data_IF_216011595039
#
_entry.id   IF_216011595039
#
_cell.length_a   1.000
_cell.length_b   1.000
_cell.length_c   1.000
_cell.angle_alpha   90.00
_cell.angle_beta   90.00
_cell.angle_gamma   90.00
#
_symmetry.space_group_name_H-M   'P 1'
#
loop_
_entity.id
_entity.type
_entity.pdbx_description
1 polymer ?
#
# COMPACT_ATOMS: atom_id res chain seq x y z
N UNK A 1 -5.28 -2.51 -6.42
CA UNK A 1 -6.36 -3.61 -5.04
C UNK A 1 -6.48 -1.92 -4.29
N UNK A 2 -5.53 -1.06 -3.67
CA UNK A 2 -6.08 -0.71 -2.26
C UNK A 2 -6.69 0.24 -2.89
N UNK A 3 -6.71 0.85 -4.50
CA UNK A 3 -7.86 1.54 -4.65
C UNK A 3 -9.54 1.22 -4.51
N UNK A 4 -9.55 -0.26 -4.64
CA UNK A 4 -11.00 -0.91 -4.71
C UNK A 4 -11.73 -0.58 -3.41
N UNK A 5 -10.77 -0.77 -2.57
CA UNK A 5 -11.20 -0.73 -0.92
C UNK A 5 -11.39 0.52 -0.50
N UNK A 6 -10.63 1.87 -1.22
CA UNK A 6 -10.86 3.14 -1.28
C UNK A 6 -12.31 3.50 -1.36
N UNK A 7 -12.86 2.44 -2.98
CA UNK A 7 -14.10 3.47 -3.93
C UNK A 7 -14.92 2.97 -2.91
N UNK A 8 -15.19 2.14 -1.73
CA UNK A 8 -16.39 1.63 -0.65
C UNK A 8 -16.38 2.34 0.85
N UNK A 9 -15.14 3.52 0.76
CA UNK A 9 -15.36 4.52 1.62
C UNK A 9 -16.24 5.39 1.25
N UNK A 10 -17.15 6.17 1.98
CA UNK A 10 -17.23 7.55 1.72
C UNK A 10 -16.17 8.71 1.73
N UNK A 11 -15.31 8.29 2.70
CA UNK A 11 -14.43 9.22 3.24
C UNK A 11 -13.14 9.75 2.11
N UNK A 12 -13.06 8.36 1.16
CA UNK A 12 -12.46 8.33 0.29
C UNK A 12 -12.49 8.42 -0.98
N UNK A 13 -14.07 7.90 -1.28
CA UNK A 13 -14.30 7.86 -2.91
C UNK A 13 -14.53 9.02 -3.40
N UNK A 14 -15.34 9.94 -2.84
CA UNK A 14 -15.29 11.79 -2.91
C UNK A 14 -14.12 12.03 -3.84
N UNK A 15 -12.91 12.23 -3.15
CA UNK A 15 -11.80 12.17 -3.69
C UNK A 15 -11.14 12.17 -4.70
N UNK A 16 -11.41 10.52 -5.21
CA UNK A 16 -10.65 9.80 -5.96
C UNK A 16 -11.16 9.33 -7.40
N UNK A 17 -12.72 9.83 -7.21
CA UNK A 17 -13.73 9.16 -8.05
C UNK A 17 -14.35 10.01 -8.73
N UNK A 18 -14.45 11.28 -8.24
CA UNK A 18 -15.36 12.36 -8.52
C UNK A 18 -16.71 11.91 -8.71
N UNK A 19 -17.58 12.93 -9.62
CA UNK A 19 -18.85 12.56 -10.12
C UNK A 19 -19.02 12.61 -11.23
N UNK A 20 -19.58 11.65 -12.08
CA UNK A 20 -20.36 11.46 -13.19
C UNK A 20 -20.70 12.69 -13.31
N UNK A 21 -21.54 12.73 -15.34
CA UNK A 21 -22.11 13.44 -15.59
C UNK A 21 -24.13 13.96 -15.26
N UNK A 22 -24.36 12.65 -14.12
CA UNK A 22 -25.53 12.40 -13.28
C UNK A 22 -24.97 13.17 -11.77
N UNK A 23 -23.91 13.87 -11.74
CA UNK A 23 -23.68 13.74 -10.20
C UNK A 23 -23.39 12.75 -9.43
N UNK A 24 -23.25 11.46 -9.39
CA UNK A 24 -23.01 10.39 -8.91
C UNK A 24 -21.53 9.80 -8.54
N UNK A 25 -21.13 9.21 -7.80
CA UNK A 25 -19.86 8.80 -7.74
C UNK A 25 -19.43 7.95 -8.65
N UNK A 26 -18.66 8.62 -9.79
CA UNK A 26 -17.82 7.65 -10.49
C UNK A 26 -16.77 6.65 -9.94
N UNK A 27 -17.58 5.48 -9.56
CA UNK A 27 -16.55 4.85 -8.64
C UNK A 27 -15.48 3.54 -9.50
N UNK A 28 -15.26 3.82 -11.02
CA UNK A 28 -14.56 3.12 -11.78
C UNK A 28 -13.15 2.92 -11.78
N UNK A 29 -12.60 1.65 -11.40
CA UNK A 29 -11.05 1.59 -11.05
C UNK A 29 -10.11 2.63 -12.28
N UNK A 30 -9.32 3.06 -12.20
CA UNK A 30 -8.54 3.47 -13.28
C UNK A 30 -7.76 2.56 -13.78
N UNK A 31 -7.69 2.46 -15.25
CA UNK A 31 -6.70 1.99 -15.86
C UNK A 31 -5.07 2.04 -15.82
N UNK A 32 -3.81 1.12 -16.26
CA UNK A 32 -2.95 1.93 -15.94
C UNK A 32 -2.31 2.73 -16.34
N UNK A 33 -2.94 2.88 -17.75
CA UNK A 33 -2.76 4.75 -19.12
C UNK A 33 -2.99 5.12 -17.79
N UNK A 34 -4.27 5.39 -17.22
CA UNK A 34 -4.81 6.43 -16.41
C UNK A 34 -3.88 6.70 -15.26
N UNK A 35 -3.58 5.74 -14.11
CA UNK A 35 -2.42 5.93 -13.33
C UNK A 35 -1.10 6.29 -13.89
N UNK A 36 -0.53 5.87 -14.86
CA UNK A 36 0.42 7.15 -15.25
C UNK A 36 0.34 8.29 -15.43
N UNK A 37 -0.96 8.88 -15.82
CA UNK A 37 -1.50 10.47 -15.81
C UNK A 37 -1.77 10.84 -14.48
N UNK A 38 -1.86 10.37 -13.57
CA UNK A 38 -2.70 10.90 -12.59
C UNK A 38 -1.32 11.09 -11.97
N UNK A 39 -0.15 10.49 -12.16
CA UNK A 39 0.68 10.26 -11.28
C UNK A 39 1.91 11.75 -12.36
N UNK A 40 2.00 11.91 -13.27
CA UNK A 40 2.25 12.98 -13.70
C UNK A 40 1.75 14.22 -13.77
N UNK A 41 0.60 14.53 -13.62
CA UNK A 41 -0.36 15.31 -13.21
C UNK A 41 -0.41 15.58 -11.69
N UNK A 42 0.17 14.64 -10.46
CA UNK A 42 0.98 15.10 -9.44
C UNK A 42 2.28 15.67 -9.34
N UNK A 43 2.77 15.38 -10.37
CA UNK A 43 4.22 15.52 -10.83
C UNK A 43 4.19 16.78 -11.30
N UNK A 44 3.18 17.51 -11.54
CA UNK A 44 2.91 18.75 -12.58
C UNK A 44 2.81 19.68 -11.21
N UNK A 45 1.85 19.31 -10.48
CA UNK A 45 1.36 19.95 -9.14
C UNK A 45 2.23 20.19 -8.42
N UNK A 46 3.64 19.75 -8.47
CA UNK A 46 4.68 19.78 -7.49
C UNK A 46 4.89 19.04 -6.13
N UNK A 47 4.08 18.07 -6.64
CA UNK A 47 4.53 16.69 -5.51
C UNK A 47 5.80 15.95 -5.86
N UNK A 48 6.33 15.71 -5.46
CA UNK A 48 7.97 14.37 -5.71
C UNK A 48 8.58 14.79 -6.60
N UNK A 49 9.25 15.99 -7.01
CA UNK A 49 9.93 16.61 -8.14
C UNK A 49 11.01 15.80 -7.88
N UNK A 50 11.62 14.82 -7.07
CA UNK A 50 12.77 13.63 -7.09
C UNK A 50 12.30 12.59 -8.04
N UNK A 51 11.41 12.03 -7.68
CA UNK A 51 10.71 11.17 -8.34
C UNK A 51 10.65 11.32 -9.57
N UNK A 52 9.75 12.42 -10.05
CA UNK A 52 9.48 12.81 -11.38
C UNK A 52 10.86 12.99 -12.16
N UNK A 53 12.09 13.70 -11.62
CA UNK A 53 13.28 13.78 -12.01
C UNK A 53 13.66 12.31 -12.41
N UNK A 54 13.60 11.26 -11.29
CA UNK A 54 14.11 9.81 -11.59
C UNK A 54 13.66 9.27 -12.86
N UNK A 55 12.70 9.81 -13.17
CA UNK A 55 11.35 9.37 -14.47
C UNK A 55 11.97 9.57 -15.57
N UNK A 56 12.78 10.79 -15.67
CA UNK A 56 12.67 11.51 -16.95
C UNK A 56 11.75 12.79 -17.32
N UNK A 57 11.03 13.05 -16.33
CA UNK A 57 9.77 13.46 -16.05
C UNK A 57 8.53 12.72 -16.91
N UNK A 58 8.78 11.30 -17.44
CA UNK A 58 7.37 10.94 -18.18
C UNK A 58 7.80 9.57 -17.76
N UNK A 59 5.81 8.77 -17.28
CA UNK A 59 6.12 7.73 -17.25
C UNK A 59 4.80 7.21 -17.91
N UNK A 60 3.51 8.05 -18.72
CA UNK A 60 2.45 7.74 -19.40
C UNK A 60 3.17 7.13 -20.68
N UNK A 61 2.90 6.06 -21.22
CA UNK A 61 2.54 5.23 -21.96
C UNK A 61 4.18 4.35 -22.40
N UNK A 62 4.60 4.58 -20.79
CA UNK A 62 5.76 3.23 -20.39
C UNK A 62 5.42 2.20 -19.80
N UNK A 63 6.75 1.42 -19.83
CA UNK A 63 6.60 0.25 -18.79
C UNK A 63 7.36 0.38 -17.52
N UNK A 64 7.94 1.38 -17.28
CA UNK A 64 8.82 1.76 -16.19
C UNK A 64 8.52 1.31 -14.97
N UNK A 65 8.74 0.78 -13.89
CA UNK A 65 8.42 0.53 -12.62
C UNK A 65 8.44 1.61 -11.69
N UNK A 66 7.00 1.55 -10.94
CA UNK A 66 6.73 2.50 -10.05
C UNK A 66 6.99 1.70 -8.46
N UNK A 67 7.02 2.48 -7.79
CA UNK A 67 7.35 2.42 -6.34
C UNK A 67 6.27 3.12 -5.61
N UNK A 68 6.30 2.86 -3.96
CA UNK A 68 5.66 3.79 -3.41
C UNK A 68 5.71 4.84 -3.38
N UNK A 69 6.95 5.62 -3.74
CA UNK A 69 6.84 7.10 -3.48
C UNK A 69 5.95 7.62 -5.02
N UNK A 70 6.11 7.00 -6.26
CA UNK A 70 5.12 7.58 -7.01
C UNK A 70 3.20 7.06 -6.92
N UNK A 71 3.05 6.35 -5.60
CA UNK A 71 1.69 5.84 -5.53
C UNK A 71 1.52 7.25 -4.09
N UNK A 72 2.46 7.95 -3.04
CA UNK A 72 2.74 8.52 -2.17
C UNK A 72 2.06 10.01 -2.80
N UNK A 73 2.74 10.34 -4.03
CA UNK A 73 2.52 11.59 -4.61
C UNK A 73 0.99 11.76 -5.38
N UNK A 74 0.73 10.51 -6.16
CA UNK A 74 -0.66 10.43 -6.76
C UNK A 74 -1.62 10.47 -5.57
N UNK A 75 -1.66 10.11 -4.17
CA UNK A 75 -2.65 9.85 -3.89
C UNK A 75 -2.66 11.53 -2.92
N UNK A 76 -1.47 12.06 -2.37
CA UNK A 76 -1.63 13.22 -1.94
C UNK A 76 -2.43 14.25 -2.79
N UNK A 77 -1.42 14.13 -3.97
CA UNK A 77 -2.11 15.33 -4.94
C UNK A 77 -3.96 14.93 -5.05
N UNK A 78 -4.35 13.65 -4.78
CA UNK A 78 -5.96 13.47 -4.31
C UNK A 78 -6.28 13.89 -3.15
N UNK A 79 -5.54 14.50 -2.13
CA UNK A 79 -5.99 14.72 -0.67
C UNK A 79 -5.94 13.52 -0.43
N UNK A 80 -5.54 12.46 0.05
CA UNK A 80 -5.65 11.32 0.67
C UNK A 80 -4.40 11.30 1.19
N UNK A 81 -4.47 11.04 2.85
CA UNK A 81 -3.60 11.01 3.46
C UNK A 81 -2.62 9.49 3.75
N UNK A 82 -1.23 9.40 3.48
CA UNK A 82 -0.70 8.10 3.53
C UNK A 82 0.87 8.19 4.24
N UNK A 83 0.79 7.11 4.73
CA UNK A 83 2.35 6.76 5.60
C UNK A 83 3.32 5.81 4.76
N UNK A 84 4.60 5.88 4.25
CA UNK A 84 5.65 4.96 3.84
C UNK A 84 6.31 4.72 4.90
N UNK A 85 6.65 3.34 5.70
CA UNK A 85 7.36 2.28 6.61
C UNK A 85 8.62 1.69 5.73
N UNK A 86 9.45 1.88 6.10
CA UNK A 86 10.56 1.38 6.04
C UNK A 86 11.36 0.45 6.39
N UNK A 87 11.36 -0.71 6.31
CA UNK A 87 11.38 -2.04 7.14
C UNK A 87 13.46 -2.53 6.60
N UNK A 88 14.04 -2.05 6.65
CA UNK A 88 15.76 -2.73 6.35
C UNK A 88 15.90 -4.15 7.57
N UNK A 89 16.28 -4.90 6.75
CA UNK A 89 17.39 -5.43 7.24
C UNK A 89 18.76 -5.49 7.61
N UNK A 90 18.94 -5.22 9.03
CA UNK A 90 20.34 -4.60 9.60
C UNK A 90 21.18 -5.71 9.19
N UNK A 91 22.31 -5.42 9.05
CA UNK A 91 23.39 -6.35 7.98
C UNK A 91 23.88 -7.46 8.83
N UNK A 92 24.11 -7.40 10.41
CA UNK A 92 24.43 -8.34 11.24
C UNK A 92 23.14 -9.13 12.17
N UNK A 93 21.93 -8.82 11.37
CA UNK A 93 20.48 -9.71 12.00
C UNK A 93 20.14 -10.30 11.20
N UNK A 94 19.62 -11.78 11.36
CA UNK A 94 18.55 -12.62 10.57
C UNK A 94 17.71 -11.99 9.87
N UNK A 95 17.36 -12.51 8.49
CA UNK A 95 15.85 -12.07 8.05
C UNK A 95 14.38 -12.16 9.13
N UNK A 96 14.53 -13.65 9.59
CA UNK A 96 13.78 -13.98 10.72
C UNK A 96 13.50 -13.02 11.47
N UNK A 97 14.41 -12.69 12.19
CA UNK A 97 14.48 -11.38 13.34
C UNK A 97 13.80 -10.24 12.87
N UNK A 98 15.34 -9.54 12.02
CA UNK A 98 14.42 -8.50 11.63
C UNK A 98 13.09 -8.12 11.02
N UNK A 99 12.77 -8.88 10.27
CA UNK A 99 11.10 -8.64 9.75
C UNK A 99 9.56 -9.45 10.27
N UNK A 100 10.60 -9.61 11.91
CA UNK A 100 9.38 -9.52 12.72
C UNK A 100 8.72 -8.27 13.12
N UNK A 101 9.45 -6.94 13.36
CA UNK A 101 8.90 -6.12 13.26
C UNK A 101 7.73 -5.53 12.26
N UNK A 102 8.33 -5.98 11.24
CA UNK A 102 7.11 -6.07 9.68
C UNK A 102 6.00 -6.64 10.52
N UNK A 103 6.43 -8.00 10.77
CA UNK A 103 5.06 -8.47 10.96
C UNK A 103 4.18 -8.30 12.38
N UNK A 104 5.09 -7.83 13.47
CA UNK A 104 4.41 -7.17 14.20
C UNK A 104 3.92 -5.67 14.00
N UNK A 105 4.47 -5.04 13.28
CA UNK A 105 3.58 -3.51 12.59
C UNK A 105 2.50 -3.97 12.24
N UNK A 106 2.32 -4.96 10.86
CA UNK A 106 1.07 -5.09 10.05
C UNK A 106 -0.23 -5.55 11.14
N UNK A 107 0.42 -6.21 12.31
CA UNK A 107 -0.50 -6.90 13.20
C UNK A 107 -1.21 -6.21 13.70
N UNK A 108 -0.30 -4.91 14.69
CA UNK A 108 -0.52 -4.05 14.93
C UNK A 108 -1.21 -2.95 14.55
N UNK A 109 -1.17 -2.18 12.96
CA UNK A 109 -2.20 -1.58 12.32
C UNK A 109 -3.41 -2.07 12.01
N UNK A 110 -3.99 -3.74 11.50
CA UNK A 110 -5.23 -4.01 11.75
C UNK A 110 -5.91 -4.59 12.94
N UNK A 111 -5.07 -4.62 13.80
CA UNK A 111 -5.89 -4.55 15.26
C UNK A 111 -6.42 -3.50 15.84
N UNK A 112 -5.73 -2.03 15.20
CA UNK A 112 -5.74 -0.55 16.10
C UNK A 112 -7.09 -0.20 15.04
N UNK A 113 -6.86 -0.43 13.61
CA UNK A 113 -7.81 -0.42 12.46
C UNK A 113 -9.41 -0.68 13.09
N UNK A 114 -9.39 -2.35 13.66
CA UNK A 114 -10.18 -3.07 14.13
C UNK A 114 -10.84 -2.30 15.14
N UNK A 115 -10.26 -1.75 16.01
CA UNK A 115 -10.89 -1.01 17.53
C UNK A 115 -11.14 0.45 17.19
N UNK A 116 -10.53 1.41 16.23
CA UNK A 116 -11.25 2.54 15.23
C UNK A 116 -12.31 2.51 14.57
N UNK A 117 -12.58 1.54 13.88
CA UNK A 117 -13.59 1.00 12.50
C UNK A 117 -14.95 0.15 12.84
N UNK A 118 -14.99 0.30 14.24
CA UNK A 118 -16.10 -0.87 14.79
C UNK A 118 -17.35 -0.62 14.34
N UNK A 119 -17.55 0.84 13.90
CA UNK A 119 -18.87 0.92 12.99
C UNK A 119 -18.83 1.04 11.69
N UNK A 120 -17.80 1.05 10.63
CA UNK A 120 -17.55 1.10 9.51
C UNK A 120 -17.69 -0.04 8.66
N UNK A 121 -16.95 -1.07 9.76
CA UNK A 121 -16.44 -2.76 9.24
C UNK A 121 -15.19 -2.30 7.62
N UNK A 122 -14.68 -1.63 7.63
CA UNK A 122 -13.50 -1.62 6.39
C UNK A 122 -12.18 -0.83 6.83
N UNK A 123 -11.08 -1.91 7.00
CA UNK A 123 -9.95 -1.97 7.16
C UNK A 123 -9.60 -1.84 5.79
N UNK A 124 -8.74 -0.81 5.37
CA UNK A 124 -7.71 -1.37 3.93
C UNK A 124 -6.66 -1.60 4.21
N UNK A 125 -6.09 -2.25 2.54
CA UNK A 125 -5.23 -3.21 2.53
C UNK A 125 -3.90 -1.92 2.95
N UNK A 126 -3.01 -2.58 2.51
CA UNK A 126 -1.15 -2.14 2.98
C UNK A 126 -0.69 -2.21 1.36
N UNK A 127 0.03 -1.53 1.07
CA UNK A 127 0.63 -1.56 -0.38
C UNK A 127 2.41 -1.93 0.28
N UNK A 128 2.78 -3.01 -0.80
CA UNK A 128 3.93 -3.93 0.06
C UNK A 128 4.80 -3.50 -0.75
N UNK A 129 5.91 -3.03 -0.76
CA UNK A 129 7.13 -3.53 -1.67
C UNK A 129 8.30 -4.25 -1.62
N UNK A 130 9.01 -4.41 -2.23
CA UNK A 130 10.71 -5.01 -2.47
C UNK A 130 11.32 -4.60 -3.47
N UNK A 131 12.60 -4.58 -3.82
CA UNK A 131 13.09 -4.70 -4.90
C UNK A 131 12.49 -5.57 -5.92
N UNK A 132 12.12 -4.81 -7.21
CA UNK A 132 11.18 -5.47 -8.55
C UNK A 132 9.79 -6.21 -8.38
N UNK A 133 9.63 -6.51 -6.91
CA UNK A 133 8.09 -6.42 -6.80
C UNK A 133 6.82 -5.78 -5.56
N UNK A 134 6.01 -5.76 -6.00
CA UNK A 134 5.10 -5.06 -5.15
C UNK A 134 3.81 -6.14 -5.01
N UNK A 135 3.05 -6.00 -4.09
CA UNK A 135 1.97 -6.46 -3.23
C UNK A 135 0.73 -6.39 -2.23
N UNK A 136 -0.30 -6.55 -2.07
CA UNK A 136 -1.23 -6.35 -0.96
C UNK A 136 -1.86 -7.08 -0.19
N UNK A 137 -1.09 -6.28 1.15
CA UNK A 137 -1.45 -6.72 2.44
C UNK A 137 -2.43 -7.00 3.04
N UNK A 138 -3.76 -7.92 2.99
CA UNK A 138 -4.80 -8.05 3.06
C UNK A 138 -5.34 -8.23 4.38
N UNK A 139 -4.67 -8.56 5.39
CA UNK A 139 -4.71 -9.09 6.76
C UNK A 139 -3.49 -9.90 7.28
N UNK A 140 -3.65 -10.78 8.41
CA UNK A 140 -2.93 -11.75 9.16
C UNK A 140 -3.76 -12.29 9.69
N UNK A 141 -2.73 -13.65 9.82
CA UNK A 141 -3.30 -15.13 11.18
C UNK A 141 -2.48 -14.97 12.02
N UNK A 142 -3.05 -15.26 13.12
CA UNK A 142 -2.16 -15.48 14.09
C UNK A 142 -2.43 -16.95 14.67
N UNK A 143 -1.44 -17.56 15.06
CA UNK A 143 -1.15 -18.59 16.02
C UNK A 143 -1.59 -18.95 17.37
N UNK A 144 -1.73 -19.95 17.99
CA UNK A 144 -1.67 -19.74 19.55
C UNK A 144 -0.76 -20.04 20.38
N UNK A 145 0.91 -20.33 19.52
CA UNK A 145 2.01 -19.94 19.73
C UNK A 145 2.42 -18.60 19.52
N UNK A 146 1.81 -17.76 19.29
CA UNK A 146 2.17 -16.09 19.06
C UNK A 146 2.38 -16.15 17.09
N UNK A 147 2.94 -17.06 16.54
CA UNK A 147 3.71 -16.92 15.37
C UNK A 147 2.43 -16.32 14.34
N UNK A 148 2.95 -15.54 13.53
CA UNK A 148 1.56 -14.96 12.74
C UNK A 148 2.61 -14.80 11.09
N UNK A 149 1.30 -15.32 10.22
CA UNK A 149 1.33 -15.40 9.24
C UNK A 149 0.67 -13.59 8.50
N UNK A 150 0.72 -13.29 6.92
CA UNK A 150 0.30 -12.44 6.25
C UNK A 150 -0.59 -13.06 5.25
N UNK A 151 -1.72 -12.00 5.17
CA UNK A 151 -2.57 -13.23 4.17
C UNK A 151 -2.16 -11.55 2.76
N UNK A 152 -1.35 -12.07 1.79
CA UNK A 152 -0.96 -11.20 0.93
C UNK A 152 -1.65 -11.34 -0.65
N UNK A 153 -2.24 -10.36 -1.03
CA UNK A 153 -2.54 -10.49 -2.63
C UNK A 153 -1.45 -10.45 -3.78
N UNK A 154 -1.06 -11.22 -4.35
CA UNK A 154 0.20 -11.01 -5.38
C UNK A 154 -0.43 -10.49 -6.80
N UNK A 155 -0.03 -9.69 -7.62
CA UNK A 155 -0.77 -9.71 -9.22
C UNK A 155 -0.22 -10.23 -10.04
N UNK A 156 0.83 -11.47 -9.39
CA UNK A 156 1.14 -12.08 -10.84
C UNK A 156 0.41 -13.45 -10.32
N UNK A 157 -0.41 -13.70 -9.38
CA UNK A 157 -1.54 -14.07 -8.73
C UNK A 157 -1.98 -14.75 -10.18
N UNK A 158 -1.84 -16.03 -11.00
CA UNK A 158 -2.16 -16.51 -12.20
C UNK A 158 -4.14 -16.37 -11.77
N UNK A 159 -5.03 -16.73 -12.66
CA UNK A 159 -6.53 -16.06 -12.32
C UNK A 159 -7.11 -17.51 -11.98
N UNK A 160 -6.29 -18.75 -13.08
CA UNK A 160 -7.00 -20.19 -12.06
C UNK A 160 -6.49 -20.38 -10.94
N UNK A 161 -5.78 -20.35 -10.27
CA UNK A 161 -5.34 -20.32 -8.82
C UNK A 161 -6.28 -19.72 -8.03
N UNK A 162 -6.73 -18.39 -8.42
CA UNK A 162 -7.72 -17.38 -7.69
C UNK A 162 -9.26 -18.15 -7.97
N UNK A 163 -9.20 -18.75 -9.06
CA UNK A 163 -10.48 -19.16 -9.45
C UNK A 163 -10.91 -20.20 -8.47
N UNK A 164 -9.73 -21.30 -8.00
CA UNK A 164 -9.47 -22.69 -7.24
C UNK A 164 -10.10 -22.22 -5.43
N UNK A 165 -9.15 -21.24 -5.64
CA UNK A 165 -9.52 -20.57 -4.26
C UNK A 165 -10.62 -20.59 -3.87
N UNK A 166 -11.65 -19.73 -4.79
CA UNK A 166 -12.78 -19.42 -5.08
C UNK A 166 -13.75 -20.76 -4.56
N UNK A 167 -13.60 -21.69 -5.08
CA UNK A 167 -14.02 -23.04 -4.98
C UNK A 167 -13.81 -23.48 -3.98
N UNK A 168 -12.46 -23.57 -3.29
CA UNK A 168 -11.96 -24.47 -2.50
C UNK A 168 -10.82 -23.52 -1.36
N UNK A 169 -11.43 -22.51 -0.70
CA UNK A 169 -10.71 -21.69 0.03
C UNK A 169 -10.00 -22.16 1.33
N UNK A 170 -10.03 -23.55 1.99
CA UNK A 170 -9.47 -24.08 3.08
C UNK A 170 -8.55 -24.63 2.35
N UNK A 171 -8.40 -25.24 1.25
CA UNK A 171 -7.19 -25.91 0.88
C UNK A 171 -6.33 -25.01 -0.19
N UNK A 172 -6.82 -24.30 -0.60
CA UNK A 172 -5.94 -23.24 -1.48
C UNK A 172 -5.34 -21.75 -1.07
N UNK A 173 -5.78 -21.68 0.28
CA UNK A 173 -5.41 -20.37 0.73
C UNK A 173 -3.97 -20.37 1.34
N UNK A 174 -3.33 -21.32 1.02
CA UNK A 174 -1.89 -21.25 0.85
C UNK A 174 -1.02 -20.20 -0.49
N UNK A 175 -1.93 -19.97 -1.35
CA UNK A 175 -1.85 -19.02 -2.32
C UNK A 175 -1.42 -17.58 -1.58
N UNK A 176 -2.30 -17.43 -0.43
CA UNK A 176 -2.38 -15.90 -0.21
C UNK A 176 -1.36 -15.90 1.39
N UNK A 177 -1.18 -17.36 1.59
CA UNK A 177 -0.83 -16.80 2.95
C UNK A 177 1.02 -16.67 2.90
N UNK A 178 1.41 -15.74 3.63
CA UNK A 178 2.91 -15.81 3.64
C UNK A 178 3.79 -15.52 5.07
N UNK A 179 4.54 -16.64 5.16
CA UNK A 179 5.46 -16.64 6.65
C UNK A 179 6.95 -15.88 6.55
N UNK A 180 7.29 -15.75 7.77
CA UNK A 180 8.45 -14.96 7.73
C UNK A 180 9.91 -15.09 6.87
N UNK A 181 10.05 -16.45 6.59
CA UNK A 181 10.46 -17.45 5.65
C UNK A 181 10.67 -17.28 4.25
N UNK A 182 9.68 -16.38 3.90
CA UNK A 182 8.68 -15.60 2.47
C UNK A 182 9.19 -14.39 2.02
N UNK A 183 10.14 -13.77 3.47
CA UNK A 183 10.61 -12.47 3.38
C UNK A 183 12.25 -12.35 3.47
N UNK A 184 12.26 -12.55 2.01
CA UNK A 184 14.41 -12.85 2.00
C UNK A 184 14.99 -11.55 1.03
N UNK A 185 14.03 -10.17 0.81
CA UNK A 185 14.73 -8.92 0.11
C UNK A 185 15.37 -7.90 1.24
N UNK A 186 16.30 -7.50 0.97
CA UNK A 186 17.09 -6.29 2.23
C UNK A 186 16.10 -5.35 2.81
N UNK A 187 15.32 -5.04 1.93
CA UNK A 187 14.59 -3.72 2.22
C UNK A 187 12.97 -4.13 1.51
N UNK A 188 11.74 -3.95 2.89
CA UNK A 188 10.70 -4.13 2.33
C UNK A 188 10.07 -2.33 2.76
N UNK A 189 8.80 -2.00 1.98
CA UNK A 189 8.48 -0.50 2.60
C UNK A 189 7.00 -1.03 2.60
N UNK A 190 6.38 -0.51 3.47
CA UNK A 190 4.82 -0.47 3.44
C UNK A 190 4.30 0.67 3.47
N UNK A 191 3.17 1.27 2.46
CA UNK A 191 2.18 2.49 2.56
C UNK A 191 0.85 1.92 2.78
N UNK A 192 0.71 2.99 4.16
CA UNK A 192 -0.94 2.78 4.34
C UNK A 192 -1.21 4.13 4.47
N UNK A 193 -2.60 3.88 3.85
CA UNK A 193 -3.63 4.90 4.04
C UNK A 193 -4.22 5.34 4.95
N UNK A 194 -4.21 7.08 5.83
CA UNK A 194 -4.25 7.05 7.15
C UNK A 194 -5.65 8.57 7.10
N UNK A 195 -6.38 8.17 6.04
CA UNK A 195 -7.38 9.70 6.41
C UNK A 195 -7.46 10.98 5.05
N UNK A 196 -7.63 11.95 5.11
CA UNK A 196 -7.47 13.38 3.99
C UNK A 196 -7.04 14.24 4.45
N UNK A 197 -6.10 14.32 3.80
CA UNK A 197 -4.98 15.51 3.84
C UNK A 197 -5.93 16.99 4.32
N UNK A 198 -5.45 17.72 5.63
CA UNK A 198 -5.73 19.08 6.07
C UNK A 198 -5.35 19.95 4.92
N UNK A 199 -5.78 21.24 5.02
CA UNK A 199 -5.50 22.10 3.62
C UNK A 199 -4.35 22.59 4.20
N UNK A 200 -3.66 21.99 5.87
CA UNK A 200 -2.21 22.52 5.89
C UNK A 200 -1.27 21.61 5.85
N UNK A 201 -1.97 20.74 5.71
CA UNK A 201 -0.99 19.26 4.93
C UNK A 201 -0.40 19.30 4.12
N UNK A 202 -1.23 19.79 2.54
CA UNK A 202 -1.12 19.62 1.50
C UNK A 202 0.58 20.00 1.22
N UNK A 203 1.42 20.83 1.47
CA UNK A 203 2.27 21.63 0.73
C UNK A 203 3.73 20.79 1.70
N UNK A 204 3.22 20.42 2.97
CA UNK A 204 3.97 19.22 3.19
C UNK A 204 4.06 18.12 2.73
N UNK A 205 3.31 17.68 2.45
CA UNK A 205 3.02 16.27 1.15
C UNK A 205 3.59 16.45 -0.01
N UNK A 206 3.96 17.86 -0.22
CA UNK A 206 4.94 17.34 -1.82
C UNK A 206 5.70 16.78 -1.70
N UNK A 207 6.63 16.39 -0.59
CA UNK A 207 7.87 16.01 -0.31
C UNK A 207 7.55 14.77 0.03
N UNK A 208 8.11 13.57 -0.49
CA UNK A 208 7.95 12.08 0.18
C UNK A 208 9.16 12.42 1.16
N UNK A 209 8.42 11.40 1.80
CA UNK A 209 9.22 11.14 3.49
C UNK A 209 8.97 9.81 3.77
N UNK A 210 9.42 8.77 4.57
CA UNK A 210 9.48 7.49 4.98
C UNK A 210 9.88 7.50 6.22
N UNK A 211 9.38 6.50 6.95
CA UNK A 211 9.54 6.39 8.84
C UNK A 211 10.33 5.32 9.05
N UNK A 212 11.44 4.92 9.17
CA UNK A 212 12.82 4.35 9.35
C UNK A 212 11.84 2.88 10.28
N UNK A 213 12.09 1.81 10.18
CA UNK A 213 11.25 0.59 11.11
C UNK A 213 12.64 0.01 11.36
N UNK A 214 12.87 -0.65 12.47
CA UNK A 214 12.95 0.06 14.06
C UNK A 214 13.36 1.76 13.89
N UNK A 215 12.37 2.18 14.86
CA UNK A 215 12.95 3.81 14.98
C UNK A 215 14.02 3.44 15.90
N UNK A 216 15.17 4.89 14.86
CA UNK A 216 16.24 4.81 15.65
C UNK A 216 16.54 4.95 17.01
N UNK A 217 17.09 4.39 17.59
CA UNK A 217 17.15 4.77 19.28
C UNK A 217 17.43 6.01 19.54
N UNK A 218 16.84 6.53 20.06
CA UNK A 218 17.29 8.15 20.34
C UNK A 218 18.10 8.45 20.92
N UNK A 219 18.77 9.13 20.29
CA UNK A 219 20.70 9.39 20.97
C UNK A 219 19.78 10.11 21.91
#
# INVERSE_FOLDING_TARGET
MLLSSLRYDPQYSMHLFGHDVSNQVNRDIPSVSFLQKLIETAWTAGFDSDGRQQFNNHLVNSTKWIGPTEIMACLAHLNIKTELFDFHQPKNIEKSIAYRYLFEWVRKYFQQQQEENKNNNIIHPLYLQHEGHSRTIIGYEQFRDGNIRLLIFDPSTPKYNVEKFCKNPYSEAHIFRRNLHSFQKPVYQILAVRGVLQSDEIEASKRVRSIKVPLPSAR
#
